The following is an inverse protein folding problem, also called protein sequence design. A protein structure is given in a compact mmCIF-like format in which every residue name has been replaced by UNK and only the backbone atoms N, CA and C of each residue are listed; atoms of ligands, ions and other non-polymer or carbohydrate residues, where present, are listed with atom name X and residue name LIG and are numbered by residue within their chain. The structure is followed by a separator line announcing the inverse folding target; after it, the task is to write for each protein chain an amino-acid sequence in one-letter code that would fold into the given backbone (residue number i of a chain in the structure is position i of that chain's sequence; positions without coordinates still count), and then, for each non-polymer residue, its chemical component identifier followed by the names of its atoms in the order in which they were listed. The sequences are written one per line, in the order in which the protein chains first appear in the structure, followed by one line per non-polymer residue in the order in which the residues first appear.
data_IF_673858619421
#
_entry.id   IF_673858619421
#
_cell.length_a   1.000
_cell.length_b   1.000
_cell.length_c   1.000
_cell.angle_alpha   90.00
_cell.angle_beta   90.00
_cell.angle_gamma   90.00
#
_symmetry.space_group_name_H-M   'P 1'
#
loop_
_entity.id
_entity.type
_entity.pdbx_description
1 polymer ?
#
# COMPACT_ATOMS: atom_id res chain seq x y z
N UNK A 1 9.96 -3.42 -19.20
CA UNK A 1 9.66 -4.83 -19.39
C UNK A 1 8.17 -5.37 -18.62
N UNK A 2 7.84 -6.06 -19.44
CA UNK A 2 6.80 -6.98 -18.69
C UNK A 2 7.16 -7.87 -18.11
N UNK A 3 6.98 -7.91 -16.97
CA UNK A 3 7.78 -9.02 -15.50
C UNK A 3 6.85 -10.29 -15.87
N UNK A 4 6.91 -11.37 -15.96
CA UNK A 4 6.36 -12.76 -16.37
C UNK A 4 5.92 -13.22 -14.89
N UNK A 5 6.31 -12.85 -13.98
CA UNK A 5 5.76 -13.19 -12.78
C UNK A 5 6.01 -12.38 -11.66
N UNK A 6 4.81 -11.54 -11.12
CA UNK A 6 5.00 -10.98 -9.84
C UNK A 6 3.96 -11.05 -8.21
N UNK A 7 5.51 -11.52 -7.86
CA UNK A 7 4.93 -11.81 -6.37
C UNK A 7 4.68 -10.92 -5.25
N UNK A 8 3.67 -10.83 -4.72
CA UNK A 8 3.33 -9.66 -3.79
C UNK A 8 3.58 -10.41 -2.21
N UNK A 9 4.21 -9.22 -1.36
CA UNK A 9 4.66 -9.56 -0.65
C UNK A 9 4.16 -8.47 0.66
N UNK A 10 3.39 -8.71 1.64
CA UNK A 10 2.42 -7.87 2.55
C UNK A 10 3.32 -7.78 3.81
N UNK A 11 3.96 -6.78 4.27
CA UNK A 11 4.27 -6.25 5.56
C UNK A 11 3.35 -6.53 6.89
N UNK A 12 3.80 -6.57 7.98
CA UNK A 12 3.11 -6.49 9.21
C UNK A 12 2.38 -5.37 9.45
N UNK A 13 2.90 -4.17 8.89
CA UNK A 13 2.71 -2.91 8.71
C UNK A 13 0.74 -2.81 7.67
N UNK A 14 1.54 -3.69 6.85
CA UNK A 14 0.39 -3.48 5.98
C UNK A 14 -0.57 -3.83 6.85
N UNK A 15 -0.64 -5.11 6.89
CA UNK A 15 -1.58 -6.01 8.00
C UNK A 15 -2.03 -5.10 8.81
N UNK A 16 -1.30 -4.31 9.68
CA UNK A 16 -2.14 -3.44 10.76
C UNK A 16 -2.47 -2.34 9.85
N UNK A 17 -2.33 -1.70 9.05
CA UNK A 17 -3.31 -0.55 8.57
C UNK A 17 -4.58 -1.12 7.93
N UNK A 18 -4.57 -2.30 7.17
CA UNK A 18 -5.80 -2.82 7.53
C UNK A 18 -6.41 -3.55 8.07
N UNK A 19 -6.06 -3.62 9.27
CA UNK A 19 -6.63 -4.03 10.50
C UNK A 19 -7.59 -2.58 10.73
N UNK A 20 -6.62 -1.34 11.17
CA UNK A 20 -7.24 0.08 11.34
C UNK A 20 -8.22 -0.02 10.39
N UNK A 21 -8.23 -0.11 8.43
CA UNK A 21 -9.50 0.27 8.16
C UNK A 21 -10.70 -0.57 8.60
N UNK A 22 -10.28 -1.63 8.88
CA UNK A 22 -11.32 -2.39 8.86
C UNK A 22 -12.23 -2.43 10.33
N UNK A 23 -11.30 -2.01 11.34
CA UNK A 23 -11.65 -1.48 12.51
C UNK A 23 -12.56 0.07 12.08
N UNK A 24 -12.24 0.91 11.22
CA UNK A 24 -12.87 2.31 11.35
C UNK A 24 -14.71 1.74 10.25
N UNK A 25 -14.15 0.85 9.48
CA UNK A 25 -15.37 0.31 8.88
C UNK A 25 -16.12 -0.22 9.61
N UNK A 26 -16.25 -1.36 10.34
CA UNK A 26 -17.02 -1.36 11.25
C UNK A 26 -17.66 -0.62 12.81
N UNK A 27 -17.10 0.28 13.20
CA UNK A 27 -17.37 1.35 13.84
C UNK A 27 -18.23 2.10 12.80
N UNK A 28 -18.70 2.40 11.47
CA UNK A 28 -19.79 2.64 11.21
C UNK A 28 -20.84 1.53 10.39
N UNK A 29 -20.19 0.47 10.83
CA UNK A 29 -21.75 -0.47 10.43
C UNK A 29 -21.11 -1.29 9.02
N UNK A 30 -19.95 -0.48 8.21
CA UNK A 30 -19.91 -1.09 7.28
C UNK A 30 -19.14 -2.74 7.13
N UNK A 31 -19.12 -3.81 5.94
CA UNK A 31 -18.37 -4.64 6.24
C UNK A 31 -16.77 -4.10 5.52
N UNK A 32 -15.70 -4.72 6.10
CA UNK A 32 -14.41 -4.35 5.49
C UNK A 32 -14.11 -5.32 4.69
N UNK A 33 -14.51 -6.73 4.76
CA UNK A 33 -14.01 -7.64 4.02
C UNK A 33 -14.27 -7.08 2.55
N UNK A 34 -15.79 -6.98 1.88
CA UNK A 34 -15.18 -6.04 0.37
C UNK A 34 -14.45 -5.28 -0.58
N UNK A 35 -14.25 -4.31 0.71
CA UNK A 35 -13.78 -2.47 0.67
C UNK A 35 -11.95 -3.21 0.28
N UNK A 36 -11.83 -3.72 1.05
CA UNK A 36 -9.75 -4.47 1.56
C UNK A 36 -9.72 -5.16 0.26
N UNK A 37 -10.82 -6.13 0.20
CA UNK A 37 -10.48 -6.73 -1.29
C UNK A 37 -10.61 -6.00 -2.66
N UNK A 38 -11.22 -5.09 -2.69
CA UNK A 38 -11.29 -4.51 -4.12
C UNK A 38 -10.08 -3.49 -4.11
N UNK A 39 -9.33 -3.11 -2.68
CA UNK A 39 -8.30 -2.03 -2.85
C UNK A 39 -7.13 -3.23 -3.18
N UNK A 40 -7.22 -4.19 -2.93
CA UNK A 40 -6.08 -5.24 -3.11
C UNK A 40 -5.97 -5.57 -4.46
N UNK A 41 -7.50 -5.79 -4.84
CA UNK A 41 -7.39 -6.55 -6.17
C UNK A 41 -7.31 -5.34 -7.23
N UNK A 42 -7.50 -3.88 -7.42
CA UNK A 42 -6.86 -3.07 -8.35
C UNK A 42 -5.71 -2.89 -8.25
N UNK A 43 -5.11 -2.92 -6.58
CA UNK A 43 -3.62 -2.54 -6.84
C UNK A 43 -2.81 -3.85 -7.30
N UNK A 44 -3.05 -5.15 -7.47
CA UNK A 44 -2.68 -5.79 -7.64
C UNK A 44 -2.52 -6.04 -9.54
N UNK A 45 -3.81 -5.72 -9.69
CA UNK A 45 -4.45 -5.66 -11.65
C UNK A 45 -3.20 -4.59 -11.76
N UNK A 46 -3.27 -3.79 -11.40
CA UNK A 46 -2.30 -2.41 -12.11
C UNK A 46 -1.03 -2.35 -11.83
N UNK A 47 -0.69 -3.11 -10.70
CA UNK A 47 1.05 -3.09 -10.12
C UNK A 47 1.57 -4.53 -10.94
N UNK A 48 0.80 -5.68 -11.00
CA UNK A 48 1.01 -6.45 -11.68
C UNK A 48 1.17 -6.16 -12.87
N UNK A 49 0.86 -5.53 -13.70
CA UNK A 49 1.05 -5.22 -15.27
C UNK A 49 2.16 -4.47 -15.43
N UNK A 50 1.88 -3.40 -14.57
CA UNK A 50 3.43 -2.01 -14.69
C UNK A 50 3.58 -2.09 -12.88
N UNK A 51 4.44 -2.35 -12.82
CA UNK A 51 5.10 -2.36 -10.87
C UNK A 51 5.39 -0.96 -10.77
N UNK A 52 6.19 -0.04 -11.89
CA UNK A 52 6.85 0.92 -11.85
C UNK A 52 5.71 1.89 -12.60
N UNK A 53 4.67 2.09 -12.99
CA UNK A 53 3.65 2.32 -13.33
C UNK A 53 2.56 3.53 -12.48
N UNK A 54 2.95 3.41 -11.01
CA UNK A 54 2.26 4.52 -10.43
C UNK A 54 3.47 5.09 -9.46
N UNK A 55 3.18 6.78 -9.57
CA UNK A 55 4.27 7.80 -8.74
C UNK A 55 4.93 7.26 -7.50
N UNK A 56 5.99 7.79 -7.64
CA UNK A 56 7.06 7.80 -6.03
C UNK A 56 6.39 8.56 -5.23
N UNK A 57 6.21 7.86 -4.29
CA UNK A 57 5.44 8.74 -3.06
C UNK A 57 5.83 10.48 -2.36
N UNK A 58 5.37 10.84 -2.67
CA UNK A 58 6.09 12.30 -2.62
C UNK A 58 5.86 12.70 -0.95
N UNK A 59 5.27 12.23 -0.11
CA UNK A 59 5.43 12.45 1.16
C UNK A 59 6.79 11.93 1.65
N UNK A 60 7.66 10.99 1.04
CA UNK A 60 8.39 9.98 1.47
C UNK A 60 10.03 10.69 0.41
N UNK A 61 9.40 11.06 -0.57
CA UNK A 61 10.41 11.54 -1.87
C UNK A 61 10.99 13.08 -0.67
N UNK A 62 9.99 14.03 -0.40
CA UNK A 62 10.02 15.46 0.35
C UNK A 62 11.23 14.93 1.68
N UNK A 63 11.45 13.90 2.46
CA UNK A 63 12.22 13.06 3.06
C UNK A 63 13.42 12.32 2.43
N UNK A 64 13.43 12.35 0.95
CA UNK A 64 14.63 12.24 0.45
C UNK A 64 14.57 10.18 0.24
N UNK A 65 13.57 10.24 0.93
CA UNK A 65 13.27 8.44 0.24
C UNK A 65 12.78 8.17 -0.96
N UNK A 66 13.37 7.71 -2.26
CA UNK A 66 12.54 7.85 -3.65
C UNK A 66 12.22 6.41 -4.12
N UNK A 67 12.32 5.23 -2.98
CA UNK A 67 12.18 3.75 -3.50
C UNK A 67 10.84 3.65 -3.40
N UNK A 68 9.63 4.80 -2.30
CA UNK A 68 8.69 3.95 -1.96
C UNK A 68 7.34 4.87 -3.36
N UNK A 69 6.51 4.09 -3.89
CA UNK A 69 5.17 4.28 -4.64
C UNK A 69 4.34 3.80 -4.00
N UNK A 70 3.34 4.82 -4.58
CA UNK A 70 1.85 4.95 -3.72
C UNK A 70 0.54 4.87 -4.96
N UNK A 71 0.12 3.59 -4.96
CA UNK A 71 -0.79 3.55 -5.95
C UNK A 71 -2.53 3.78 -5.49
N UNK A 72 -2.50 4.73 -6.16
CA UNK A 72 -4.01 5.23 -5.90
C UNK A 72 -5.29 4.13 -6.37
N UNK A 73 -6.49 3.61 -5.41
CA UNK A 73 -7.22 2.96 -5.80
C UNK A 73 -9.01 4.13 -5.61
N UNK A 74 -9.70 3.43 -6.74
CA UNK A 74 -10.67 3.95 -6.90
C UNK A 74 -11.49 4.58 -5.33
N UNK A 75 -11.57 3.77 -4.50
CA UNK A 75 -12.73 3.55 -3.06
C UNK A 75 -11.69 4.84 -2.54
N UNK A 76 -11.09 5.60 -2.68
CA UNK A 76 -10.32 6.43 -2.03
C UNK A 76 -8.94 5.83 -1.02
N UNK A 77 -8.72 4.97 -1.68
CA UNK A 77 -7.59 4.50 -0.67
C UNK A 77 -6.00 4.49 -2.04
N UNK A 78 -5.15 4.45 -0.40
CA UNK A 78 -3.81 4.27 -1.44
C UNK A 78 -3.01 3.17 -0.89
N UNK A 79 -1.79 2.44 -1.89
CA UNK A 79 -1.47 1.36 -0.96
C UNK A 79 0.17 1.84 -1.61
N UNK A 80 1.23 2.14 -0.16
CA UNK A 80 2.47 2.63 -0.61
C UNK A 80 3.21 0.92 -0.37
N UNK A 81 3.91 0.83 -1.59
CA UNK A 81 4.48 0.01 -2.26
C UNK A 81 6.24 -0.04 -2.47
N UNK A 82 7.27 -0.85 -2.77
CA UNK A 82 8.20 -0.97 -3.33
C UNK A 82 8.21 -1.89 -4.28
N UNK A 83 9.21 -1.95 -4.96
CA UNK A 83 9.59 -3.08 -6.19
C UNK A 83 10.81 -3.39 -6.03
N UNK A 84 11.34 -4.42 -6.24
CA UNK A 84 12.64 -5.59 -6.32
C UNK A 84 12.18 -6.24 -7.87
N UNK A 85 12.64 -5.54 -8.73
CA UNK A 85 12.50 -6.15 -10.03
C UNK A 85 13.83 -7.16 -10.53
N UNK A 86 13.79 -8.21 -11.24
CA UNK A 86 14.88 -8.96 -11.88
C UNK A 86 14.32 -8.91 -13.21
N UNK A 87 15.30 -9.72 -14.09
CA UNK A 87 15.16 -9.88 -15.63
C UNK A 87 14.10 -10.68 -15.90
N UNK A 88 13.63 -12.00 -14.35
CA UNK A 88 12.23 -12.69 -15.09
C UNK A 88 11.61 -12.92 -14.00
N UNK A 89 12.18 -12.39 -12.50
CA UNK A 89 10.78 -12.19 -11.47
C UNK A 89 10.52 -10.67 -10.90
N UNK A 90 9.45 -10.16 -10.32
CA UNK A 90 9.03 -8.68 -9.71
C UNK A 90 8.69 -9.34 -8.17
N UNK A 91 9.27 -8.63 -7.65
CA UNK A 91 8.87 -8.55 -5.82
C UNK A 91 8.53 -7.53 -5.65
N UNK A 92 6.61 -7.31 -5.27
CA UNK A 92 6.55 -5.97 -4.91
C UNK A 92 6.12 -6.09 -3.37
N UNK A 93 6.68 -5.27 -2.58
CA UNK A 93 7.13 -5.37 -1.17
C UNK A 93 5.42 -4.56 -0.40
N UNK A 94 4.64 -4.84 -0.20
CA UNK A 94 3.31 -4.00 0.29
C UNK A 94 3.71 -3.39 1.74
N UNK A 95 3.56 -2.21 1.74
CA UNK A 95 4.01 -1.71 3.67
C UNK A 95 2.78 -1.01 4.33
N UNK A 96 2.25 -0.44 2.78
CA UNK A 96 0.68 0.19 3.97
C UNK A 96 -0.33 0.06 3.27
N UNK A 97 -1.58 0.16 3.89
CA UNK A 97 -2.89 0.58 2.89
C UNK A 97 -3.67 1.74 3.74
N UNK A 98 -3.77 3.08 2.97
CA UNK A 98 -4.20 4.29 3.77
C UNK A 98 -5.06 5.16 3.41
N UNK A 99 -6.17 5.23 3.66
CA UNK A 99 -7.02 6.39 3.14
C UNK A 99 -5.74 7.41 1.74
N UNK A 100 -6.47 8.04 1.21
CA UNK A 100 -5.76 9.08 0.65
C UNK A 100 -5.70 10.78 1.45
N UNK A 101 -6.76 10.80 2.43
CA UNK A 101 -6.66 11.69 3.17
C UNK A 101 -5.77 11.39 4.27
N UNK A 102 -5.38 10.54 4.67
CA UNK A 102 -4.73 10.25 5.67
C UNK A 102 -3.11 10.52 5.21
N UNK A 103 -2.31 11.33 6.13
CA UNK A 103 -0.88 11.92 6.01
C UNK A 103 -0.21 10.53 6.54
N UNK A 104 1.20 10.53 6.08
CA UNK A 104 1.78 9.45 6.27
C UNK A 104 2.67 9.23 7.32
N UNK A 105 3.11 10.93 7.68
CA UNK A 105 3.48 10.98 8.91
C UNK A 105 2.93 10.36 10.00
N UNK A 106 1.45 10.59 9.99
CA UNK A 106 0.96 10.09 11.34
C UNK A 106 0.75 8.65 11.94
N UNK A 107 1.02 7.68 10.55
CA UNK A 107 1.03 6.40 10.54
C UNK A 107 2.83 5.79 11.02
N UNK A 108 4.00 7.08 10.73
CA UNK A 108 4.86 6.61 10.94
C UNK A 108 5.01 7.27 12.42
N UNK A 109 4.75 8.19 12.89
CA UNK A 109 4.43 8.59 14.54
C UNK A 109 3.58 7.49 15.47
N UNK A 110 2.79 7.03 14.86
CA UNK A 110 1.77 5.84 15.65
C UNK A 110 2.87 4.75 15.62
N UNK A 111 3.44 3.96 14.36
CA UNK A 111 4.57 3.27 14.15
C UNK A 111 5.39 3.06 15.24
N UNK A 112 6.22 4.47 15.51
CA UNK A 112 7.43 4.69 16.43
C UNK A 112 6.45 4.66 18.14
N UNK A 113 5.45 5.61 18.03
CA UNK A 113 5.25 5.81 19.75
C UNK A 113 4.39 4.47 20.13
N UNK A 114 4.04 3.39 19.47
CA UNK A 114 3.03 2.28 19.85
C UNK A 114 4.31 1.03 19.87
N UNK A 115 5.73 1.51 19.80
CA UNK A 115 7.01 0.78 20.59
C UNK A 115 6.97 0.78 21.46
N UNK A 116 6.58 1.38 22.45
CA UNK A 116 6.43 1.51 23.78
C UNK A 116 5.75 0.50 24.66
#
# INVERSE_FOLDING_TARGET
MAVCDVTFIYSSTAKMTMQTIAHFLRSRQLDPKPVIANVLGEFEEKTGLFPEGSPVCQELLELGCAKYRECNTADGYRVLYSTHLNEKDGVIYVHAVLSQKQHLASLLFNRILEWQ
#
